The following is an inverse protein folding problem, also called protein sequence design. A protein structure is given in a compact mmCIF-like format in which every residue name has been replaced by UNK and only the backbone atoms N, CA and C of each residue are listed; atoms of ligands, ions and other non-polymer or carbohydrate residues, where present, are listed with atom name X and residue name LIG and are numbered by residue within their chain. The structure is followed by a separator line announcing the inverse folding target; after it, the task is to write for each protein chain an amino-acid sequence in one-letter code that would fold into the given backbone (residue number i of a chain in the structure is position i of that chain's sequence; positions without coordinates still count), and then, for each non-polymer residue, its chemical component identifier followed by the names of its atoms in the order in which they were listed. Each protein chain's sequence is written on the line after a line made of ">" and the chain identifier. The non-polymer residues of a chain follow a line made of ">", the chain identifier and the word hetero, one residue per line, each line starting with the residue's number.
data_IF_362725628241
#
_entry.id   IF_362725628241
#
_cell.length_a   1.000
_cell.length_b   1.000
_cell.length_c   1.000
_cell.angle_alpha   90.00
_cell.angle_beta   90.00
_cell.angle_gamma   90.00
#
_symmetry.space_group_name_H-M   'P 1'
#
loop_
_entity.id
_entity.type
_entity.pdbx_description
1 polymer ?
#
# COMPACT_ATOMS: atom_id res chain seq x y z
N UNK A 1 9.70 -6.67 -22.55
CA UNK A 1 9.26 -6.46 -20.78
C UNK A 1 8.62 -8.13 -20.25
N UNK A 2 9.21 -8.49 -19.49
CA UNK A 2 9.02 -9.49 -18.82
C UNK A 2 7.58 -10.13 -18.69
N UNK A 3 7.23 -11.01 -19.34
CA UNK A 3 5.47 -11.78 -18.86
C UNK A 3 5.53 -12.19 -17.37
N UNK A 4 6.28 -11.62 -16.61
CA UNK A 4 6.42 -12.15 -15.08
C UNK A 4 5.35 -12.05 -14.32
N UNK A 5 4.17 -11.11 -14.67
CA UNK A 5 3.36 -10.03 -13.88
C UNK A 5 2.00 -10.37 -14.36
N UNK A 6 2.31 -11.17 -15.60
CA UNK A 6 0.63 -10.90 -16.39
C UNK A 6 0.38 -12.22 -16.08
N UNK A 7 -1.34 -12.02 -15.76
CA UNK A 7 -2.00 -13.59 -15.43
C UNK A 7 -2.34 -13.19 -13.43
N UNK A 8 -1.37 -12.89 -12.99
CA UNK A 8 -1.01 -12.54 -11.75
C UNK A 8 -2.32 -11.71 -11.07
N UNK A 9 -2.39 -11.62 -9.66
CA UNK A 9 -3.99 -11.18 -9.20
C UNK A 9 -3.18 -9.83 -7.64
N UNK A 10 -3.83 -9.27 -7.63
CA UNK A 10 -3.20 -8.17 -6.83
C UNK A 10 -4.39 -7.73 -6.11
N UNK A 11 -4.04 -7.19 -5.18
CA UNK A 11 -5.03 -6.23 -3.77
C UNK A 11 -4.52 -5.22 -3.29
N UNK A 12 -5.11 -3.96 -3.98
CA UNK A 12 -4.17 -2.41 -3.19
C UNK A 12 -5.42 -1.52 -2.37
N UNK A 13 -4.67 -1.96 -1.18
CA UNK A 13 -5.67 -1.43 -0.25
C UNK A 13 -5.32 0.22 -0.32
N UNK A 14 -6.57 1.04 -0.12
CA UNK A 14 -6.35 2.54 0.08
C UNK A 14 -5.77 3.41 -0.89
N UNK A 15 -6.35 2.38 -2.14
CA UNK A 15 -6.54 2.69 -4.02
C UNK A 15 -7.34 3.45 -4.56
N UNK A 16 -8.08 4.54 -4.33
CA UNK A 16 -8.82 5.93 -4.58
C UNK A 16 -8.54 6.93 -5.19
N UNK A 17 -7.06 7.08 -4.57
CA UNK A 17 -6.43 8.04 -4.94
C UNK A 17 -4.91 7.85 -4.63
N UNK A 18 -3.58 8.84 -5.27
CA UNK A 18 -2.37 9.05 -4.68
C UNK A 18 -1.70 7.95 -5.23
N UNK A 19 -0.55 7.31 -3.77
CA UNK A 19 0.50 6.15 -4.61
C UNK A 19 -0.69 4.52 -4.59
N UNK A 20 -1.52 4.69 -3.74
CA UNK A 20 -2.41 3.02 -4.60
C UNK A 20 -2.66 3.10 -5.59
N UNK A 21 -3.29 4.18 -6.15
CA UNK A 21 -4.39 4.58 -7.34
C UNK A 21 -3.10 4.27 -8.51
N UNK A 22 -2.06 4.84 -8.45
CA UNK A 22 -1.01 4.50 -9.33
C UNK A 22 -0.51 3.35 -9.34
N UNK A 23 -0.25 2.88 -8.48
CA UNK A 23 0.56 1.23 -8.39
C UNK A 23 -0.78 0.33 -8.41
N UNK A 24 -2.04 0.39 -8.54
CA UNK A 24 -3.23 -0.51 -9.04
C UNK A 24 -3.36 -0.42 -10.44
N UNK A 25 -2.73 0.94 -11.35
CA UNK A 25 -2.82 1.45 -12.54
C UNK A 25 -1.55 0.62 -13.42
N UNK A 26 -0.11 0.90 -12.43
CA UNK A 26 1.14 0.35 -13.00
C UNK A 26 0.78 -1.50 -13.17
N UNK A 27 -0.07 -1.71 -11.93
CA UNK A 27 0.06 -3.01 -12.16
C UNK A 27 -1.06 -3.79 -12.92
N UNK A 28 -2.39 -3.14 -13.59
CA UNK A 28 -3.11 -3.61 -14.59
C UNK A 28 -2.46 -3.11 -15.79
N UNK A 29 -1.68 -2.42 -16.05
CA UNK A 29 -0.77 -2.15 -17.62
C UNK A 29 0.06 -3.30 -17.63
N UNK A 30 0.60 -4.13 -16.63
CA UNK A 30 1.26 -4.99 -16.67
C UNK A 30 0.41 -6.60 -17.11
N UNK A 31 -0.62 -6.74 -17.23
CA UNK A 31 -1.67 -7.47 -17.09
C UNK A 31 -1.85 -8.59 -15.70
N UNK A 32 -1.61 -7.27 -14.61
CA UNK A 32 -1.69 -8.43 -13.35
C UNK A 32 -3.59 -7.34 -13.56
N UNK A 33 -4.37 -8.54 -12.89
CA UNK A 33 -5.81 -8.59 -12.23
C UNK A 33 -5.84 -7.53 -11.28
N UNK A 34 -6.82 -6.75 -10.93
CA UNK A 34 -6.71 -5.77 -9.88
C UNK A 34 -7.52 -5.40 -8.77
N UNK A 35 -7.48 -6.12 -7.94
CA UNK A 35 -9.05 -5.71 -7.02
C UNK A 35 -8.17 -4.41 -6.03
N UNK A 36 -9.47 -3.43 -5.73
CA UNK A 36 -8.64 -2.09 -4.89
C UNK A 36 -9.62 -2.10 -4.30
N UNK A 37 -9.19 -1.46 -2.71
CA UNK A 37 -10.31 -0.87 -1.36
C UNK A 37 -10.13 0.56 -1.71
N UNK A 38 -11.42 0.73 -0.62
CA UNK A 38 -11.44 2.29 -0.11
C UNK A 38 -12.60 2.51 0.67
N UNK A 39 -12.29 3.44 1.66
CA UNK A 39 -13.84 3.30 2.85
C UNK A 39 -14.54 4.42 1.78
N UNK A 40 -14.58 5.33 1.17
CA UNK A 40 -15.57 6.19 0.41
C UNK A 40 -16.13 5.35 -1.05
N UNK A 41 -17.21 5.37 -0.96
CA UNK A 41 -18.20 4.46 -2.75
C UNK A 41 -17.86 5.59 -3.29
N UNK A 42 -18.01 6.78 -3.62
CA UNK A 42 -18.08 7.54 -4.81
C UNK A 42 -16.37 7.60 -4.95
N UNK A 43 -15.68 7.99 -4.19
CA UNK A 43 -13.84 8.15 -4.38
C UNK A 43 -13.33 6.70 -4.69
N UNK A 44 -14.03 5.61 -4.59
CA UNK A 44 -13.52 4.31 -5.14
C UNK A 44 -14.25 3.86 -6.29
N UNK A 45 -15.56 4.59 -7.06
CA UNK A 45 -16.26 4.22 -8.08
C UNK A 45 -15.60 5.09 -9.17
N UNK A 46 -15.28 6.66 -9.23
CA UNK A 46 -14.28 6.82 -9.85
C UNK A 46 -12.92 6.57 -9.79
N UNK A 47 -12.24 5.86 -9.27
CA UNK A 47 -11.12 5.32 -9.05
C UNK A 47 -11.11 4.28 -9.96
N UNK A 48 -11.95 3.25 -10.24
CA UNK A 48 -13.12 2.05 -10.95
C UNK A 48 -12.82 2.83 -12.44
N UNK A 49 -13.55 3.43 -12.27
CA UNK A 49 -13.79 4.48 -14.15
C UNK A 49 -12.62 4.71 -14.65
N UNK A 50 -11.42 5.21 -13.83
CA UNK A 50 -10.40 6.11 -14.19
C UNK A 50 -9.55 4.64 -14.61
N UNK A 51 -9.04 3.60 -13.70
CA UNK A 51 -8.51 2.62 -14.14
C UNK A 51 -9.17 1.51 -15.50
N UNK A 52 -10.41 1.24 -15.37
CA UNK A 52 -10.95 0.17 -16.26
C UNK A 52 -10.88 1.26 -17.78
N UNK A 53 -11.09 2.61 -17.99
CA UNK A 53 -10.64 3.56 -18.76
C UNK A 53 -9.06 3.22 -19.56
N UNK A 54 -8.32 3.51 -18.11
CA UNK A 54 -7.11 3.55 -19.05
C UNK A 54 -6.28 2.22 -18.91
N UNK A 55 -7.40 1.07 -18.31
CA UNK A 55 -6.67 -0.44 -18.63
C UNK A 55 -7.84 -1.08 -19.21
N UNK A 56 -8.62 -1.18 -20.16
CA UNK A 56 -9.38 -1.59 -20.89
C UNK A 56 -9.63 -3.19 -20.83
N UNK A 57 -8.06 -4.18 -20.96
CA UNK A 57 -8.57 -5.55 -21.30
C UNK A 57 -7.81 -6.11 -19.97
N UNK A 58 -7.64 -5.24 -18.79
CA UNK A 58 -7.37 -6.44 -17.59
C UNK A 58 -8.76 -5.88 -16.86
N UNK A 59 -8.88 -7.13 -16.01
CA UNK A 59 -9.77 -7.38 -14.79
C UNK A 59 -9.32 -6.37 -13.52
N UNK A 60 -10.09 -4.97 -13.58
CA UNK A 60 -10.18 -4.00 -12.49
C UNK A 60 -11.71 -4.55 -11.90
N UNK A 61 -11.82 -4.45 -10.61
CA UNK A 61 -12.74 -4.65 -9.19
C UNK A 61 -12.43 -3.65 -8.24
N UNK A 62 -13.50 -3.67 -7.18
CA UNK A 62 -13.00 -3.71 -6.00
C UNK A 62 -14.15 -3.16 -5.64
N UNK A 63 -13.95 -2.89 -4.18
CA UNK A 63 -15.24 -2.70 -2.95
C UNK A 63 -15.03 -1.65 -1.94
N UNK A 64 -15.99 -1.22 -1.09
CA UNK A 64 -15.92 -0.59 0.08
C UNK A 64 -15.09 -1.22 1.21
N UNK A 65 -14.20 -1.27 1.69
CA UNK A 65 -13.64 -1.74 3.01
C UNK A 65 -12.77 -0.89 3.69
N UNK A 66 -13.19 -0.47 5.62
CA UNK A 66 -12.54 -0.05 5.97
C UNK A 66 -11.20 -0.84 7.02
N UNK A 67 -9.92 -0.83 6.51
CA UNK A 67 -9.37 -1.90 6.43
C UNK A 67 -8.49 -1.65 8.47
N UNK A 68 -9.11 -1.09 9.28
CA UNK A 68 -8.96 -0.62 10.72
C UNK A 68 -9.98 -1.81 11.30
N UNK A 69 -10.73 -2.35 10.91
CA UNK A 69 -11.53 -3.57 11.09
C UNK A 69 -11.32 -4.56 10.29
N UNK A 70 -11.24 -5.71 11.35
CA UNK A 70 -11.07 -7.03 10.82
C UNK A 70 -11.79 -7.64 10.01
N UNK A 71 -13.33 -7.52 10.77
CA UNK A 71 -14.37 -8.19 10.05
C UNK A 71 -14.53 -7.67 8.48
N UNK A 72 -14.15 -6.48 8.20
CA UNK A 72 -14.77 -5.66 7.02
C UNK A 72 -13.35 -6.58 6.22
N UNK A 73 -12.04 -6.24 6.72
CA UNK A 73 -11.48 -7.28 6.41
C UNK A 73 -11.25 -8.76 5.52
N UNK A 74 -11.45 -9.49 6.62
CA UNK A 74 -12.86 -10.78 6.04
C UNK A 74 -13.08 -10.75 4.93
N UNK A 75 -14.03 -9.27 4.66
CA UNK A 75 -15.40 -9.52 3.56
C UNK A 75 -14.35 -9.15 2.39
N UNK A 76 -13.30 -7.96 2.76
CA UNK A 76 -12.75 -7.85 1.93
C UNK A 76 -12.09 -8.97 0.69
N UNK A 77 -11.56 -9.83 1.82
CA UNK A 77 -10.60 -10.99 0.68
C UNK A 77 -11.64 -11.84 0.60
N UNK A 78 -13.15 -12.36 0.72
CA UNK A 78 -14.03 -12.95 0.52
C UNK A 78 -14.28 -12.34 -0.84
N UNK A 79 -14.29 -10.75 -0.65
CA UNK A 79 -14.70 -10.34 -2.00
C UNK A 79 -13.29 -10.50 -3.07
N UNK A 80 -12.49 -10.75 -3.19
CA UNK A 80 -10.96 -10.87 -3.59
C UNK A 80 -10.92 -12.43 -3.90
N UNK A 81 -11.06 -13.16 -3.19
CA UNK A 81 -11.65 -14.70 -3.80
C UNK A 81 -12.54 -15.22 -4.48
N UNK A 82 -13.64 -14.65 -4.73
CA UNK A 82 -14.77 -14.85 -5.80
C UNK A 82 -15.04 -13.39 -6.92
N UNK A 83 -14.38 -12.50 -6.99
CA UNK A 83 -14.21 -12.01 -8.25
C UNK A 83 -12.93 -12.47 -8.93
N UNK A 84 -11.40 -12.51 -8.25
CA UNK A 84 -10.32 -12.88 -8.89
C UNK A 84 -9.79 -14.54 -8.85
N UNK A 85 -10.53 -15.35 -7.85
CA UNK A 85 -10.21 -17.00 -7.33
C UNK A 85 -8.84 -16.99 -7.08
N UNK A 86 -8.71 -15.83 -5.78
CA UNK A 86 -7.31 -15.87 -4.96
C UNK A 86 -7.02 -14.50 -5.57
N UNK A 87 -5.12 -14.40 -5.11
CA UNK A 87 -4.77 -13.43 -5.26
C UNK A 87 -3.36 -13.97 -4.63
N UNK A 88 -1.83 -13.04 -5.77
CA UNK A 88 -1.22 -13.63 -5.74
C UNK A 88 0.22 -12.24 -4.96
N UNK A 89 -0.79 -11.09 -4.96
CA UNK A 89 0.03 -9.85 -4.62
C UNK A 89 -0.79 -9.15 -3.50
N UNK A 90 -0.31 -8.72 -2.49
CA UNK A 90 -1.15 -7.57 -1.94
C UNK A 90 -0.24 -6.26 -1.33
N UNK A 91 -1.01 -5.45 -1.54
CA UNK A 91 0.16 -4.07 -1.45
C UNK A 91 -0.40 -3.33 -0.03
N UNK A 92 -0.49 -3.11 0.88
CA UNK A 92 -0.55 -2.45 1.77
C UNK A 92 -0.45 -0.95 1.86
N UNK A 93 -1.18 -0.52 1.20
CA UNK A 93 -0.88 1.11 0.82
C UNK A 93 -1.76 2.04 1.62
N UNK A 94 -2.93 1.85 2.56
CA UNK A 94 -3.94 2.33 2.92
C UNK A 94 -3.28 2.88 4.01
N UNK A 95 -3.38 4.44 4.75
CA UNK A 95 -3.20 5.37 5.52
C UNK A 95 -3.50 6.33 5.66
N UNK A 96 -3.00 7.12 6.44
CA UNK A 96 -3.28 8.71 6.89
C UNK A 96 -2.30 9.41 7.64
N UNK A 97 -2.16 10.47 7.86
CA UNK A 97 -1.51 11.11 8.76
C UNK A 97 -2.18 12.55 9.22
N UNK A 98 -1.78 12.15 10.86
CA UNK A 98 -2.67 13.68 11.60
C UNK A 98 -1.10 13.91 12.42
N UNK A 99 -0.98 15.29 12.41
CA UNK A 99 0.33 15.84 12.84
C UNK A 99 -0.12 16.96 13.81
N UNK A 100 0.39 16.70 14.74
CA UNK A 100 0.38 17.04 16.52
C UNK A 100 1.60 16.93 17.22
N UNK A 101 1.83 17.56 18.05
CA UNK A 101 2.40 16.91 19.16
C UNK A 101 1.81 16.19 19.76
N UNK A 102 2.63 15.35 20.81
CA UNK A 102 2.25 14.71 21.74
C UNK A 102 1.25 14.66 22.54
N UNK A 103 1.03 16.09 23.54
CA UNK A 103 -0.01 16.69 24.27
C UNK A 103 -1.34 17.25 23.68
N UNK A 104 -0.89 17.32 22.02
CA UNK A 104 -2.09 18.01 21.62
C UNK A 104 -3.32 17.20 20.70
N UNK A 105 -2.71 15.70 20.84
CA UNK A 105 -2.83 14.72 19.81
C UNK A 105 -4.01 13.88 20.78
N UNK A 106 -5.01 13.86 19.98
CA UNK A 106 -6.34 13.11 20.54
C UNK A 106 -6.25 11.27 20.78
N UNK A 107 -6.50 10.91 21.99
CA UNK A 107 -6.54 9.21 22.01
C UNK A 107 -7.51 8.79 21.01
N UNK A 108 -8.56 9.67 20.35
CA UNK A 108 -9.00 8.95 18.86
C UNK A 108 -8.43 9.25 17.67
N UNK A 109 -7.53 10.32 17.45
CA UNK A 109 -6.90 10.52 16.36
C UNK A 109 -5.79 9.59 16.28
N UNK A 110 -5.09 9.21 17.58
CA UNK A 110 -4.12 8.14 18.15
C UNK A 110 -4.66 6.54 17.25
N UNK A 111 -5.77 6.26 18.22
CA UNK A 111 -6.11 4.80 17.31
C UNK A 111 -6.77 5.06 16.09
N UNK A 112 -7.01 6.31 15.43
CA UNK A 112 -7.35 6.53 14.28
C UNK A 112 -5.78 5.65 13.37
N UNK A 113 -4.78 6.66 13.61
CA UNK A 113 -3.38 6.37 12.87
C UNK A 113 -3.02 4.80 13.03
N UNK A 114 -2.82 4.20 14.20
CA UNK A 114 -2.71 3.18 14.14
C UNK A 114 -3.66 1.72 14.10
N UNK A 115 -4.68 2.28 13.99
CA UNK A 115 -5.91 1.44 13.54
C UNK A 115 -5.82 1.28 12.28
N UNK A 116 -5.39 2.32 10.92
CA UNK A 116 -5.49 2.48 9.95
C UNK A 116 -3.80 2.15 9.17
N UNK A 117 -2.95 2.77 9.69
CA UNK A 117 -1.25 2.39 9.64
C UNK A 117 -1.17 1.37 9.52
N UNK A 118 -1.07 0.61 10.64
CA UNK A 118 -0.76 -0.69 11.93
C UNK A 118 -1.24 -1.87 11.60
N UNK A 119 -2.18 -1.75 12.33
CA UNK A 119 -3.47 -2.77 12.60
C UNK A 119 -4.23 -2.74 11.19
N UNK A 120 -4.64 -2.15 10.70
CA UNK A 120 -5.33 -2.82 8.99
C UNK A 120 -3.94 -3.06 8.36
N UNK A 121 -2.94 -2.81 7.94
CA UNK A 121 -1.77 -3.77 7.27
C UNK A 121 -1.68 -5.04 7.90
N UNK A 122 -1.30 -5.37 9.60
CA UNK A 122 -1.81 -6.59 10.11
C UNK A 122 -2.74 -7.41 9.98
N UNK A 123 -3.98 -7.23 9.34
CA UNK A 123 -4.91 -7.86 9.54
C UNK A 123 -5.51 -8.20 8.17
N UNK A 124 -4.98 -7.47 6.99
CA UNK A 124 -4.32 -8.11 5.46
C UNK A 124 -3.40 -8.51 5.22
N UNK A 125 -2.63 -8.64 6.09
CA UNK A 125 -1.18 -9.29 5.89
C UNK A 125 -1.22 -10.38 6.57
N UNK A 126 -1.91 -10.71 7.83
CA UNK A 126 -2.52 -11.82 8.24
C UNK A 126 -3.57 -12.57 7.43
N UNK A 127 -4.42 -12.33 6.63
CA UNK A 127 -6.02 -12.62 5.93
C UNK A 127 -4.81 -13.25 4.37
N UNK A 128 -4.07 -12.41 3.89
CA UNK A 128 -3.06 -12.84 2.84
C UNK A 128 -2.50 -14.08 2.96
N UNK A 129 -1.65 -14.16 3.93
CA UNK A 129 -0.76 -15.37 4.74
C UNK A 129 -1.19 -16.68 4.94
N UNK A 130 -2.55 -16.80 4.83
CA UNK A 130 -3.51 -17.85 5.10
C UNK A 130 -3.52 -18.15 4.03
N UNK A 131 -3.61 -17.53 3.39
CA UNK A 131 -3.72 -18.01 1.55
C UNK A 131 -2.86 -18.17 0.66
N UNK A 132 -1.49 -17.43 1.05
CA UNK A 132 -0.62 -17.47 0.08
C UNK A 132 0.19 -19.23 0.88
N UNK A 133 -0.20 -19.61 2.06
CA UNK A 133 0.59 -20.82 2.40
C UNK A 133 -0.77 -22.02 1.29
N UNK A 134 -1.78 -21.78 0.70
CA UNK A 134 -2.39 -22.41 0.23
C UNK A 134 -2.14 -22.55 -1.45
N UNK A 135 -1.51 -20.91 -1.81
CA UNK A 135 -1.46 -20.76 -3.11
C UNK A 135 -0.08 -21.66 -3.55
N UNK A 136 1.19 -21.84 -2.60
CA UNK A 136 2.43 -22.08 -2.43
C UNK A 136 3.64 -20.54 -2.46
N UNK A 137 2.61 -19.43 -1.82
CA UNK A 137 3.47 -18.66 -1.95
C UNK A 137 2.71 -16.87 -2.21
N UNK A 138 3.55 -16.00 -2.40
CA UNK A 138 2.74 -14.56 -2.72
C UNK A 138 4.02 -13.38 -2.23
N UNK A 139 3.40 -12.09 -2.52
CA UNK A 139 4.27 -11.04 -2.24
C UNK A 139 3.33 -9.93 -1.49
N UNK A 140 4.16 -9.67 -0.33
CA UNK A 140 3.54 -8.60 0.49
C UNK A 140 4.49 -7.26 0.35
N UNK A 141 4.14 -6.27 -0.10
CA UNK A 141 4.33 -4.87 -0.29
C UNK A 141 3.80 -3.60 1.12
N UNK A 142 4.69 -3.45 2.00
CA UNK A 142 3.92 -2.04 2.89
C UNK A 142 4.54 -1.23 2.59
N UNK A 143 3.66 0.26 2.10
CA UNK A 143 4.28 1.13 2.03
C UNK A 143 4.18 1.97 3.34
N UNK A 144 5.75 1.89 4.05
CA UNK A 144 5.58 2.51 4.83
C UNK A 144 5.74 4.47 4.67
N UNK A 145 6.72 5.03 5.15
CA UNK A 145 7.23 6.27 5.20
C UNK A 145 8.81 6.24 5.49
N UNK A 146 9.18 7.57 5.23
CA UNK A 146 10.77 7.94 5.82
C UNK A 146 10.33 8.28 7.63
N UNK A 147 8.98 8.67 7.63
CA UNK A 147 8.84 8.87 9.08
C UNK A 147 8.72 7.73 9.93
N UNK A 148 9.01 6.49 8.93
CA UNK A 148 9.23 5.32 9.98
C UNK A 148 10.56 4.98 10.62
N UNK A 149 11.21 5.86 10.45
CA UNK A 149 12.99 5.62 10.32
C UNK A 149 13.01 7.04 11.48
N UNK A 150 12.96 8.26 10.48
CA UNK A 150 13.35 9.14 11.38
C UNK A 150 11.85 10.21 11.54
N UNK A 151 12.27 10.37 13.09
CA UNK A 151 10.95 11.01 13.61
C UNK A 151 11.35 12.73 13.40
N UNK A 152 10.11 13.54 13.69
CA UNK A 152 9.97 14.43 13.24
C UNK A 152 8.86 15.44 14.67
N UNK A 153 8.82 16.58 14.76
CA UNK A 153 8.11 17.59 15.29
C UNK A 153 6.54 17.39 14.65
N UNK A 154 5.86 17.16 15.97
CA UNK A 154 4.64 17.10 15.50
C UNK A 154 4.00 15.90 14.98
N UNK A 155 4.68 14.92 15.01
CA UNK A 155 4.59 13.21 13.87
C UNK A 155 4.38 11.94 15.07
N UNK A 156 3.99 12.20 15.93
CA UNK A 156 4.46 11.56 17.23
C UNK A 156 3.45 10.32 17.06
N UNK A 157 2.29 10.23 16.39
CA UNK A 157 1.19 9.19 16.17
C UNK A 157 1.87 8.35 15.00
N UNK A 158 2.00 9.75 14.00
CA UNK A 158 1.99 9.08 12.49
C UNK A 158 3.45 8.40 12.57
N UNK A 159 4.77 8.58 13.39
CA UNK A 159 5.82 8.14 13.31
C UNK A 159 5.78 6.86 14.40
N UNK A 160 5.13 6.35 14.80
CA UNK A 160 4.92 5.59 15.98
C UNK A 160 4.05 4.32 15.36
N UNK A 161 3.13 4.64 14.18
CA UNK A 161 2.46 3.98 13.26
C UNK A 161 3.29 3.21 12.19
N UNK A 162 4.42 4.13 11.64
CA UNK A 162 5.19 4.20 10.35
C UNK A 162 6.56 3.64 11.05
N UNK A 163 6.76 3.23 12.11
CA UNK A 163 8.22 2.54 12.74
C UNK A 163 7.75 0.68 13.12
N UNK A 164 6.53 1.01 13.47
CA UNK A 164 5.94 -0.09 13.92
C UNK A 164 5.68 -0.74 12.34
N UNK A 165 5.25 -0.03 11.74
CA UNK A 165 4.69 -0.91 10.28
C UNK A 165 6.26 -2.08 9.65
N UNK A 166 7.21 -0.74 10.03
CA UNK A 166 8.65 -1.53 9.39
C UNK A 166 9.04 -2.23 10.31
N UNK A 167 9.16 -2.40 11.49
CA UNK A 167 9.64 -3.60 12.46
C UNK A 167 8.80 -4.72 12.25
N UNK A 168 7.43 -4.81 12.02
CA UNK A 168 6.59 -5.51 11.53
C UNK A 168 6.74 -6.37 10.15
N UNK A 169 6.96 -5.19 9.24
CA UNK A 169 7.48 -5.77 7.86
C UNK A 169 8.65 -6.72 7.86
N UNK A 170 9.61 -6.65 8.58
CA UNK A 170 11.02 -7.00 9.32
C UNK A 170 11.03 -8.07 9.42
N UNK A 171 10.20 -8.36 10.71
CA UNK A 171 9.93 -9.81 11.15
C UNK A 171 8.91 -10.41 10.67
N UNK A 172 7.77 -10.25 9.93
CA UNK A 172 6.97 -11.01 8.86
C UNK A 172 7.98 -11.70 7.62
N UNK A 173 8.56 -10.52 7.12
CA UNK A 173 9.94 -11.34 6.21
C UNK A 173 10.59 -12.43 6.49
N UNK A 174 10.82 -12.41 7.83
CA UNK A 174 11.86 -13.27 8.69
C UNK A 174 11.29 -14.61 8.91
N UNK A 175 9.51 -14.22 9.46
CA UNK A 175 8.79 -15.65 10.18
C UNK A 175 8.62 -16.06 8.34
N UNK A 176 8.58 -15.88 7.39
CA UNK A 176 7.57 -16.33 6.21
C UNK A 176 8.67 -16.54 4.98
N UNK A 177 9.95 -15.82 5.17
CA UNK A 177 10.92 -15.94 3.74
C UNK A 177 11.46 -17.86 3.56
N UNK A 178 10.76 -18.76 4.84
CA UNK A 178 10.85 -19.95 4.15
C UNK A 178 9.50 -20.84 3.70
N UNK A 179 8.25 -20.25 3.71
CA UNK A 179 7.07 -20.76 2.74
C UNK A 179 6.59 -20.21 1.62
N UNK A 180 7.72 -19.28 0.53
CA UNK A 180 8.11 -18.79 -0.32
C UNK A 180 7.06 -17.15 0.02
N UNK A 181 6.80 -16.62 0.50
CA UNK A 181 6.36 -15.03 0.65
C UNK A 181 7.24 -14.15 1.11
N UNK A 182 7.17 -13.46 0.04
CA UNK A 182 8.45 -11.98 0.05
C UNK A 182 7.71 -11.03 0.32
N UNK A 183 8.19 -10.51 1.29
CA UNK A 183 7.89 -9.41 2.09
C UNK A 183 8.60 -7.89 1.81
N UNK A 184 8.49 -7.03 1.57
CA UNK A 184 9.18 -5.83 0.83
C UNK A 184 8.54 -4.63 1.65
N UNK A 185 8.87 -3.59 2.06
CA UNK A 185 8.20 -1.91 2.40
C UNK A 185 9.29 -1.08 2.01
N UNK A 186 8.43 -0.16 1.12
CA UNK A 186 8.96 1.29 0.60
C UNK A 186 8.91 2.23 1.88
N UNK A 187 10.05 3.60 1.96
CA UNK A 187 9.66 4.15 2.89
C UNK A 187 9.59 5.55 2.18
N UNK A 188 8.80 5.92 1.35
CA UNK A 188 8.60 7.47 0.72
C UNK A 188 9.27 8.41 1.41
N UNK A 189 9.65 9.80 0.86
CA UNK A 189 9.67 10.60 1.77
C UNK A 189 8.03 11.65 1.08
N UNK A 190 8.32 13.21 0.88
CA UNK A 190 7.51 13.48 0.43
C UNK A 190 6.94 13.63 -1.48
N UNK A 191 5.66 12.44 -1.52
CA UNK A 191 5.14 12.42 -2.64
C UNK A 191 4.05 13.44 -2.70
N UNK A 192 3.85 13.65 -3.71
CA UNK A 192 2.78 14.73 -4.60
C UNK A 192 1.50 13.76 -4.46
N UNK A 193 0.78 13.85 -3.28
CA UNK A 193 -0.85 13.47 -3.01
C UNK A 193 -1.34 14.32 -2.01
N UNK A 194 -2.59 14.42 -1.84
CA UNK A 194 -3.85 15.16 -0.74
C UNK A 194 -2.98 14.53 0.26
N UNK A 195 -1.99 13.59 0.79
CA UNK A 195 -2.14 12.88 1.92
C UNK A 195 -1.90 14.12 3.03
N UNK A 196 -2.70 13.92 4.34
CA UNK A 196 -3.07 14.82 5.01
C UNK A 196 -4.28 15.64 5.15
N UNK A 197 -5.08 15.59 4.27
CA UNK A 197 -5.92 16.72 3.75
C UNK A 197 -5.50 18.06 3.12
N UNK A 198 -4.19 18.03 2.97
CA UNK A 198 -3.72 19.09 2.02
C UNK A 198 -3.87 18.99 0.90
N UNK A 199 -4.57 19.78 -0.20
CA UNK A 199 -5.28 20.46 -1.30
C UNK A 199 -4.31 19.79 -2.23
N UNK A 200 -4.28 19.01 -3.46
CA UNK A 200 -3.56 19.13 -4.73
C UNK A 200 -2.90 20.62 -4.84
N UNK A 201 -1.82 20.90 -4.27
CA UNK A 201 -1.02 22.05 -4.74
C UNK A 201 -0.90 21.78 -6.32
N UNK A 202 -0.73 22.46 -7.00
CA UNK A 202 0.35 23.07 -8.49
C UNK A 202 1.63 21.68 -8.22
N UNK A 203 1.46 20.75 -8.79
CA UNK A 203 2.27 19.77 -9.44
C UNK A 203 4.07 20.33 -8.70
N UNK A 204 4.23 19.86 -8.13
CA UNK A 204 5.52 20.11 -7.34
C UNK A 204 6.40 19.31 -7.66
N UNK A 205 7.32 20.29 -8.82
CA UNK A 205 8.52 19.53 -9.46
C UNK A 205 9.16 18.83 -8.73
N UNK A 206 9.83 19.11 -6.98
CA UNK A 206 10.74 18.43 -6.39
C UNK A 206 10.06 17.49 -5.20
N UNK A 207 8.80 17.40 -5.30
CA UNK A 207 8.35 15.99 -4.83
C UNK A 207 8.77 14.56 -5.48
N UNK A 208 8.47 13.94 -4.90
CA UNK A 208 8.05 12.32 -5.76
C UNK A 208 6.57 12.24 -6.25
N UNK A 209 6.75 11.75 -7.83
CA UNK A 209 5.52 11.30 -7.94
C UNK A 209 4.66 10.42 -7.64
N UNK A 210 3.57 10.13 -7.76
CA UNK A 210 3.08 8.27 -7.22
C UNK A 210 3.85 7.37 -8.24
N UNK A 211 3.83 7.82 -9.18
CA UNK A 211 4.48 6.96 -10.78
C UNK A 211 5.45 6.55 -10.08
N UNK A 212 6.14 7.07 -9.50
CA UNK A 212 7.58 6.81 -9.52
C UNK A 212 7.78 5.89 -8.04
N UNK A 213 6.84 5.93 -7.51
CA UNK A 213 6.75 4.31 -6.65
C UNK A 213 6.03 3.14 -7.06
N UNK A 214 4.81 3.72 -7.94
CA UNK A 214 4.42 2.64 -8.76
C UNK A 214 5.86 1.83 -9.40
N UNK A 215 5.90 2.28 -10.26
CA UNK A 215 7.83 1.78 -11.13
C UNK A 215 8.10 1.05 -9.93
N UNK A 216 8.87 1.87 -9.00
CA UNK A 216 9.14 0.77 -7.87
C UNK A 216 9.16 -0.31 -7.39
N UNK A 217 7.29 -0.30 -7.33
CA UNK A 217 6.92 -1.62 -6.95
C UNK A 217 7.13 -2.54 -8.13
N UNK A 218 6.66 -2.14 -9.55
CA UNK A 218 7.19 -3.05 -10.05
C UNK A 218 8.18 -4.37 -9.97
N UNK A 219 9.25 -2.64 -9.95
CA UNK A 219 10.51 -3.33 -10.09
C UNK A 219 10.94 -4.23 -9.42
N UNK A 220 10.49 -4.22 -7.99
CA UNK A 220 10.57 -4.86 -7.11
C UNK A 220 9.53 -6.68 -7.27
N UNK A 221 8.87 -6.05 -7.55
CA UNK A 221 7.98 -7.40 -7.75
C UNK A 221 8.33 -8.16 -9.05
N UNK A 222 9.53 -7.60 -9.65
CA UNK A 222 10.22 -8.47 -11.22
C UNK A 222 11.35 -8.76 -10.82
N UNK A 223 12.11 -8.79 -9.73
CA UNK A 223 13.25 -9.29 -9.27
C UNK A 223 13.46 -10.78 -8.82
N UNK A 224 13.98 -11.53 -9.68
CA UNK A 224 14.26 -12.92 -9.71
C UNK A 224 13.88 -13.76 -8.58
N UNK A 225 13.11 -14.62 -8.33
CA UNK A 225 12.98 -15.63 -7.05
C UNK A 225 13.90 -15.55 -6.21
N UNK A 226 15.17 -15.62 -6.78
CA UNK A 226 16.37 -15.49 -5.62
C UNK A 226 16.78 -14.26 -4.70
N UNK A 227 16.07 -13.19 -5.03
CA UNK A 227 16.55 -11.92 -4.65
C UNK A 227 15.51 -10.93 -4.14
N UNK A 228 15.21 -10.59 -2.81
CA UNK A 228 14.49 -9.84 -2.13
C UNK A 228 15.14 -8.23 -1.60
N UNK A 229 14.60 -7.57 -2.63
CA UNK A 229 14.80 -6.16 -2.12
C UNK A 229 13.71 -5.71 -1.01
N UNK A 230 14.43 -6.44 0.21
CA UNK A 230 13.27 -5.82 1.18
C UNK A 230 12.93 -4.89 1.82
N UNK A 231 13.97 -3.78 1.97
CA UNK A 231 13.26 -2.25 1.97
C UNK A 231 13.92 -1.13 1.14
N UNK A 232 13.05 -0.25 0.83
CA UNK A 232 13.94 0.57 -0.31
C UNK A 232 13.37 2.05 0.44
N UNK A 233 14.24 3.03 0.59
CA UNK A 233 14.08 4.55 0.75
C UNK A 233 14.30 5.18 0.16
N UNK A 234 13.36 6.16 -0.29
CA UNK A 234 12.92 7.16 -1.53
C UNK A 234 12.82 8.67 -0.96
N UNK A 235 13.86 9.19 -1.73
CA UNK A 235 13.58 11.02 -1.26
C UNK A 235 13.63 11.59 -2.18
N UNK A 236 13.28 12.61 -2.31
CA UNK A 236 13.55 13.94 -3.15
C UNK A 236 14.34 13.95 -3.24
N UNK A 237 15.02 13.98 -5.14
CA UNK A 237 16.59 14.60 -5.07
C UNK A 237 16.91 15.91 -4.76
N UNK A 238 16.05 16.95 -4.66
CA UNK A 238 15.91 18.24 -4.89
C UNK A 238 14.93 18.82 -3.47
N UNK A 239 15.20 18.40 -2.15
CA UNK A 239 13.78 18.90 -1.43
C UNK A 239 14.09 20.72 -1.51
N UNK A 240 12.62 21.07 -0.66
CA UNK A 240 12.76 22.92 -0.46
C UNK A 240 13.99 22.90 0.75
N UNK A 241 14.65 24.07 0.31
CA UNK A 241 15.32 24.25 1.75
C UNK A 241 14.27 24.77 2.78
N UNK A 242 14.21 24.50 3.49
CA UNK A 242 13.82 25.00 4.79
C UNK A 242 14.70 26.24 5.15
#
# INVERSE_FOLDING_TARGET
>A
MSDLLKGKRALVTGASKGIGLAVARALALEGVEVAICARKEDELRKALQSLQKAVPKTKITGCVADVSKAGNVEDLFAFVDRELGGFDILVNNAGLGIFRAAGDLTVEEWDTMIGINLSGAFYCSHSALARFRQAGGGFIINISSLAGKNAFAGGSGYNASKFGMNGFSEAMMLDHRNDDVRVSYIMPGSVDTEFAGKPEEEKSEWKIAPGDIADLVLHILQMPARTLVSRVEVRPSRPKKN
#
